data_IF_834628051986
#
_entry.id   IF_834628051986
#
_cell.length_a   1.000
_cell.length_b   1.000
_cell.length_c   1.000
_cell.angle_alpha   90.00
_cell.angle_beta   90.00
_cell.angle_gamma   90.00
#
_symmetry.space_group_name_H-M   'P 1'
#
loop_
_entity.id
_entity.type
_entity.pdbx_description
1 polymer ?
#
# COMPACT_ATOMS: atom_id res chain seq x y z
N UNK A 1 -10.99 5.74 4.03
CA UNK A 1 -11.73 5.28 5.68
C UNK A 1 -12.84 4.72 5.73
N UNK A 2 -13.37 5.72 5.95
CA UNK A 2 -14.73 4.79 5.91
C UNK A 2 -15.47 3.33 4.93
N UNK A 3 -14.92 3.27 3.73
CA UNK A 3 -15.03 2.46 2.51
C UNK A 3 -14.62 0.70 3.47
N UNK A 4 -13.54 1.01 3.94
CA UNK A 4 -12.67 0.19 4.51
C UNK A 4 -13.29 -0.30 6.05
N UNK A 5 -13.68 0.33 6.81
CA UNK A 5 -14.19 0.17 8.14
C UNK A 5 -15.55 -0.40 7.86
N UNK A 6 -16.38 -0.41 6.94
CA UNK A 6 -17.38 -0.96 6.82
C UNK A 6 -17.15 -2.53 6.05
N UNK A 7 -16.26 -2.22 5.58
CA UNK A 7 -15.98 -3.25 4.68
C UNK A 7 -15.14 -4.77 5.54
N UNK A 8 -14.28 -4.23 6.85
CA UNK A 8 -14.33 -5.04 7.42
C UNK A 8 -15.39 -5.60 8.95
N UNK A 9 -16.18 -4.62 8.85
CA UNK A 9 -17.08 -4.88 9.51
C UNK A 9 -18.12 -5.74 8.74
N UNK A 10 -17.91 -5.94 7.83
CA UNK A 10 -19.16 -7.05 6.73
C UNK A 10 -18.47 -7.83 6.72
N UNK A 11 -16.98 -8.13 6.11
CA UNK A 11 -16.17 -9.13 6.02
C UNK A 11 -15.55 -10.07 7.50
N UNK A 12 -15.80 -9.32 8.77
CA UNK A 12 -15.54 -10.23 10.13
C UNK A 12 -16.31 -9.53 11.64
N UNK A 13 -17.36 -11.23 11.00
CA UNK A 13 -18.77 -11.05 11.94
C UNK A 13 -18.17 -11.96 13.11
N UNK A 14 -17.01 -12.14 13.45
CA UNK A 14 -17.18 -12.63 14.90
C UNK A 14 -16.57 -11.59 15.70
N UNK A 15 -16.49 -10.59 15.49
CA UNK A 15 -16.37 -9.09 16.22
C UNK A 15 -17.68 -8.48 15.98
N UNK A 16 -18.41 -7.82 17.75
CA UNK A 16 -19.20 -6.82 17.35
C UNK A 16 -18.87 -5.71 16.74
N UNK A 17 -20.04 -5.34 15.76
CA UNK A 17 -20.07 -4.11 14.46
C UNK A 17 -19.17 -3.08 15.26
N UNK A 18 -19.50 -2.52 16.25
CA UNK A 18 -18.85 -0.82 16.68
C UNK A 18 -17.76 -1.21 17.20
N UNK A 19 -17.51 -2.67 17.81
CA UNK A 19 -15.53 -3.33 18.37
C UNK A 19 -14.64 -3.11 16.72
N UNK A 20 -15.49 -4.01 16.11
CA UNK A 20 -14.55 -4.13 14.62
C UNK A 20 -14.65 -3.16 13.80
N UNK A 21 -15.73 -1.72 13.77
CA UNK A 21 -15.20 -0.13 13.86
C UNK A 21 -13.85 0.16 14.58
N UNK A 22 -13.96 0.19 15.56
CA UNK A 22 -13.09 0.91 16.63
C UNK A 22 -11.70 0.54 15.96
N UNK A 23 -11.71 -0.80 16.20
CA UNK A 23 -9.98 -1.61 15.95
C UNK A 23 -9.38 -1.27 14.64
N UNK A 24 -10.56 -1.77 13.56
CA UNK A 24 -10.32 -0.69 11.96
C UNK A 24 -9.82 0.53 12.36
N UNK A 25 -10.27 1.32 12.32
CA UNK A 25 -10.04 2.52 12.49
C UNK A 25 -8.73 2.88 13.00
N UNK A 26 -8.42 2.37 14.41
CA UNK A 26 -7.26 2.33 15.48
C UNK A 26 -5.91 1.87 14.08
N UNK A 27 -6.33 0.55 13.78
CA UNK A 27 -5.17 0.15 12.91
C UNK A 27 -4.68 0.78 11.25
N UNK A 28 -6.05 1.32 11.07
CA UNK A 28 -5.74 2.48 9.89
C UNK A 28 -5.03 3.92 10.58
N UNK A 29 -5.40 4.66 11.57
CA UNK A 29 -4.63 5.51 11.86
C UNK A 29 -3.33 5.42 12.03
N UNK A 30 -2.50 4.65 13.14
CA UNK A 30 -1.46 3.96 12.76
C UNK A 30 -0.76 3.61 11.53
N UNK A 31 -1.32 2.81 10.58
CA UNK A 31 -0.91 3.26 9.49
C UNK A 31 -0.95 4.37 7.84
N UNK A 32 -1.60 5.51 8.87
CA UNK A 32 -1.50 6.08 7.74
C UNK A 32 -0.64 7.21 8.45
N UNK A 33 -0.61 7.06 9.79
CA UNK A 33 1.15 7.73 10.07
C UNK A 33 2.11 7.27 9.86
N UNK A 34 2.30 6.02 9.38
CA UNK A 34 3.31 5.24 8.92
C UNK A 34 3.73 6.00 7.33
N UNK A 35 2.44 5.84 6.82
CA UNK A 35 1.85 5.81 5.57
C UNK A 35 2.50 7.47 5.17
N UNK A 36 2.21 8.67 5.62
CA UNK A 36 2.16 9.68 5.81
C UNK A 36 4.10 9.90 5.87
N UNK A 37 4.90 9.66 6.90
CA UNK A 37 6.21 9.40 7.08
C UNK A 37 6.80 8.57 5.58
N UNK A 38 6.29 7.75 5.44
CA UNK A 38 6.87 7.42 3.68
C UNK A 38 6.57 8.03 2.72
N UNK A 39 5.68 8.42 2.56
CA UNK A 39 5.32 9.93 1.44
C UNK A 39 5.94 10.84 1.70
N UNK A 40 6.35 11.38 2.92
CA UNK A 40 6.99 12.93 2.92
C UNK A 40 8.25 12.53 2.71
N UNK A 41 8.75 10.97 2.71
CA UNK A 41 10.17 10.90 2.28
C UNK A 41 10.34 10.95 0.45
N UNK A 42 9.34 11.07 -0.20
CA UNK A 42 9.82 11.19 -1.71
C UNK A 42 9.93 12.68 -2.16
N UNK A 43 9.02 13.34 -1.08
CA UNK A 43 9.30 14.36 -1.03
C UNK A 43 10.51 15.37 -0.48
N UNK A 44 11.22 14.75 0.92
CA UNK A 44 12.08 15.37 1.23
C UNK A 44 13.16 14.16 1.68
N UNK A 45 14.10 14.05 0.99
CA UNK A 45 14.95 12.39 1.05
C UNK A 45 15.34 12.46 2.45
N UNK A 46 16.02 12.78 2.81
CA UNK A 46 16.37 13.13 4.68
C UNK A 46 15.55 12.32 5.50
N UNK A 47 14.25 12.60 5.03
CA UNK A 47 13.24 11.50 5.89
C UNK A 47 12.81 10.27 5.80
N UNK A 48 13.71 9.72 4.88
CA UNK A 48 13.90 8.71 4.50
C UNK A 48 14.94 7.57 5.10
N UNK A 49 15.89 8.39 5.85
CA UNK A 49 17.24 7.85 7.04
C UNK A 49 16.10 7.89 8.25
N UNK A 50 14.69 8.31 8.51
CA UNK A 50 14.12 8.00 10.11
C UNK A 50 13.13 7.48 9.57
N UNK A 51 13.00 7.67 8.36
CA UNK A 51 11.49 6.11 8.09
C UNK A 51 11.99 5.01 8.15
N UNK A 52 12.82 4.63 7.41
CA UNK A 52 13.55 3.16 7.48
C UNK A 52 13.56 2.28 8.85
N UNK A 53 14.49 2.86 10.07
CA UNK A 53 14.58 2.57 11.02
C UNK A 53 13.09 3.10 11.94
N UNK A 54 12.22 3.43 11.47
CA UNK A 54 10.97 3.64 12.31
C UNK A 54 10.06 2.64 11.95
N UNK A 55 10.02 2.05 10.24
CA UNK A 55 9.10 1.07 9.75
C UNK A 55 9.69 -0.34 10.19
N UNK A 56 11.27 -0.44 10.64
CA UNK A 56 11.84 -1.75 10.97
C UNK A 56 10.75 -1.78 12.40
N UNK A 57 11.36 -1.01 13.40
CA UNK A 57 11.19 -1.24 14.75
C UNK A 57 9.18 -1.58 14.55
N UNK A 58 8.90 -1.06 14.10
CA UNK A 58 7.49 -1.03 14.03
C UNK A 58 6.78 -2.35 13.01
N UNK A 59 7.72 -3.25 12.70
CA UNK A 59 7.46 -4.43 11.52
C UNK A 59 7.91 -5.49 12.55
N UNK A 60 8.83 -5.58 13.66
CA UNK A 60 8.75 -6.62 14.62
C UNK A 60 8.08 -7.25 15.14
N UNK A 61 7.14 -6.66 15.73
CA UNK A 61 5.91 -7.54 16.25
C UNK A 61 4.92 -8.32 15.10
N UNK A 62 4.46 -7.06 14.47
CA UNK A 62 3.66 -7.71 13.23
C UNK A 62 4.62 -9.03 12.75
N UNK A 63 5.63 -8.55 12.22
CA UNK A 63 5.98 -9.95 11.63
C UNK A 63 6.54 -11.20 12.35
N UNK A 64 6.64 -11.46 13.65
CA UNK A 64 6.77 -12.17 14.50
C UNK A 64 5.30 -12.79 14.58
N UNK A 65 4.30 -12.15 14.81
CA UNK A 65 2.55 -12.47 14.53
C UNK A 65 2.70 -12.92 13.23
N UNK A 66 2.58 -12.79 12.14
CA UNK A 66 2.81 -13.22 10.54
C UNK A 66 3.21 -14.90 10.55
N UNK A 67 4.19 -14.65 11.12
CA UNK A 67 5.32 -15.80 10.63
C UNK A 67 4.20 -17.11 11.67
N UNK A 68 3.59 -17.02 13.01
CA UNK A 68 3.06 -17.75 13.90
C UNK A 68 2.05 -18.32 13.02
N UNK A 69 1.05 -17.49 12.19
CA UNK A 69 0.13 -18.01 11.72
C UNK A 69 0.04 -18.17 9.83
N UNK A 70 1.90 -18.24 8.99
CA UNK A 70 1.64 -18.67 7.94
C UNK A 70 2.56 -19.45 8.31
N UNK A 71 2.46 -20.37 6.85
CA UNK A 71 3.88 -21.45 6.42
C UNK A 71 4.74 -20.92 5.92
N UNK A 72 5.16 -19.71 6.66
CA UNK A 72 6.73 -18.71 5.95
C UNK A 72 8.12 -19.50 6.98
N UNK A 73 8.69 -20.20 6.23
CA UNK A 73 10.22 -20.82 6.88
C UNK A 73 10.70 -19.65 6.96
N UNK A 74 10.15 -18.23 6.88
CA UNK A 74 11.51 -16.79 7.11
C UNK A 74 11.33 -16.54 8.22
N UNK A 75 12.76 -15.95 8.97
CA UNK A 75 12.90 -15.94 10.48
C UNK A 75 11.92 -14.53 10.82
N UNK A 76 11.39 -13.87 11.61
CA UNK A 76 10.49 -12.72 12.16
C UNK A 76 11.18 -11.30 11.85
N UNK A 77 12.78 -12.07 11.53
CA UNK A 77 13.77 -10.41 11.76
C UNK A 77 14.14 -10.58 10.11
N UNK A 78 14.32 -11.27 9.49
CA UNK A 78 13.91 -11.34 7.92
C UNK A 78 13.04 -10.66 7.39
N UNK A 79 11.56 -10.84 7.96
CA UNK A 79 10.68 -10.20 7.07
C UNK A 79 10.22 -9.19 7.83
N UNK A 80 10.95 -8.27 8.80
CA UNK A 80 10.45 -6.86 9.31
C UNK A 80 11.86 -6.24 9.16
N UNK A 81 12.79 -7.24 8.57
CA UNK A 81 13.68 -6.68 7.36
C UNK A 81 13.12 -6.05 6.02
N UNK A 82 12.38 -6.92 5.58
CA UNK A 82 12.17 -6.96 4.14
C UNK A 82 11.08 -5.52 4.40
N UNK A 83 10.41 -5.58 5.23
CA UNK A 83 9.33 -4.23 5.50
C UNK A 83 10.27 -2.91 4.84
N UNK A 84 11.29 -2.64 5.38
CA UNK A 84 11.73 -1.14 5.41
C UNK A 84 12.72 -1.48 3.96
N UNK A 85 13.35 -2.18 3.39
CA UNK A 85 13.78 -3.05 1.85
C UNK A 85 13.07 -2.69 1.06
N UNK A 86 11.50 -3.13 1.24
CA UNK A 86 10.70 -2.45 0.51
C UNK A 86 10.41 -1.39 0.02
N UNK A 87 10.30 -0.21 0.56
CA UNK A 87 10.23 0.58 1.03
C UNK A 87 11.27 1.61 -0.01
N UNK A 88 12.85 1.07 0.41
CA UNK A 88 13.62 1.73 -0.44
C UNK A 88 13.95 1.04 -1.29
N UNK A 89 13.22 0.00 -1.82
CA UNK A 89 13.28 -0.40 -3.62
C UNK A 89 12.27 0.57 -3.87
N UNK A 90 10.54 0.46 -3.62
CA UNK A 90 10.14 1.61 -4.02
C UNK A 90 10.56 3.35 -4.41
N UNK A 91 11.05 3.81 -3.65
CA UNK A 91 11.82 4.87 -3.42
C UNK A 91 12.91 5.21 -4.34
N UNK A 92 14.20 3.98 -4.48
CA UNK A 92 15.12 3.70 -5.84
C UNK A 92 14.27 4.07 -7.12
N UNK A 93 13.40 3.45 -7.66
CA UNK A 93 12.34 3.17 -8.51
C UNK A 93 11.22 4.54 -8.68
N UNK A 94 10.88 5.22 -7.61
CA UNK A 94 10.37 6.70 -7.58
C UNK A 94 11.76 7.83 -7.82
N UNK A 95 12.87 7.14 -7.55
CA UNK A 95 13.93 8.25 -8.17
C UNK A 95 14.27 8.18 -9.52
N UNK A 96 14.47 6.83 -10.27
CA UNK A 96 14.93 6.13 -11.69
C UNK A 96 13.97 7.15 -12.57
N UNK A 97 12.18 6.60 -12.19
CA UNK A 97 10.77 7.09 -12.93
C UNK A 97 11.01 8.72 -12.94
N UNK A 98 11.56 9.59 -11.80
CA UNK A 98 11.43 11.09 -12.09
C UNK A 98 12.70 11.21 -12.84
N UNK A 99 13.54 10.90 -12.87
CA UNK A 99 14.92 10.90 -13.55
C UNK A 99 14.69 10.97 -14.86
N UNK A 100 13.91 9.82 -15.54
CA UNK A 100 13.54 9.73 -17.40
C UNK A 100 12.27 10.57 -17.19
N UNK A 101 11.60 11.47 -16.54
CA UNK A 101 10.73 12.46 -16.90
C UNK A 101 11.74 13.73 -17.76
N UNK A 102 12.40 14.02 -17.89
CA UNK A 102 13.58 14.71 -18.55
C UNK A 102 14.25 14.37 -20.08
N UNK A 103 14.34 13.06 -20.03
CA UNK A 103 14.93 12.22 -21.56
C UNK A 103 13.55 12.12 -22.23
N UNK A 104 13.82 12.28 -23.70
CA UNK A 104 12.87 11.88 -24.95
C UNK A 104 12.49 10.59 -24.91
N UNK A 105 12.70 9.67 -24.03
CA UNK A 105 12.22 8.11 -23.58
C UNK A 105 10.90 8.22 -23.32
N UNK A 106 9.57 8.47 -24.22
CA UNK A 106 8.30 8.79 -23.47
C UNK A 106 8.21 7.16 -23.11
N UNK A 107 8.24 5.99 -24.08
CA UNK A 107 7.88 4.69 -23.55
C UNK A 107 8.46 4.21 -22.47
N UNK A 108 9.98 4.55 -22.07
CA UNK A 108 10.86 3.79 -20.92
C UNK A 108 10.34 4.76 -19.70
N UNK A 109 9.89 6.08 -19.65
CA UNK A 109 9.16 6.49 -18.75
C UNK A 109 7.50 5.59 -18.11
N UNK A 110 6.83 5.79 -19.77
CA UNK A 110 5.36 4.86 -18.67
C UNK A 110 5.98 3.80 -18.04
N UNK A 111 6.39 3.07 -18.97
CA UNK A 111 6.62 1.79 -18.26
C UNK A 111 7.37 1.69 -16.91
N UNK A 112 8.19 2.53 -16.36
CA UNK A 112 9.11 2.99 -15.17
C UNK A 112 8.03 3.18 -14.40
N UNK A 113 7.02 4.09 -14.80
CA UNK A 113 6.33 4.84 -14.06
C UNK A 113 5.11 3.68 -13.47
N UNK A 114 4.67 3.10 -14.67
CA UNK A 114 3.59 2.30 -14.20
C UNK A 114 4.10 1.09 -13.28
N UNK A 115 5.09 0.38 -13.83
CA UNK A 115 5.91 -0.44 -12.45
C UNK A 115 6.24 -0.54 -11.70
N UNK A 116 6.56 1.00 -11.27
CA UNK A 116 7.01 1.55 -9.78
C UNK A 116 5.83 1.92 -8.74
N UNK A 117 4.17 2.52 -9.51
CA UNK A 117 3.13 2.66 -9.11
C UNK A 117 2.14 1.35 -8.87
N UNK A 118 2.53 0.25 -9.68
CA UNK A 118 2.46 -1.07 -9.32
C UNK A 118 2.78 -1.68 -7.91
N UNK A 119 4.08 -1.64 -7.95
CA UNK A 119 5.05 -2.23 -6.86
C UNK A 119 4.79 -1.60 -5.49
N UNK A 120 4.67 -0.26 -5.68
CA UNK A 120 4.19 0.77 -4.75
C UNK A 120 3.27 0.40 -3.99
N UNK A 121 1.87 0.49 -4.57
CA UNK A 121 0.66 -0.17 -4.43
C UNK A 121 0.81 -1.20 -3.64
N UNK A 122 1.18 -2.36 -4.09
CA UNK A 122 1.60 -4.07 -3.71
C UNK A 122 2.16 -3.40 -2.77
N UNK A 123 3.32 -3.33 -2.00
CA UNK A 123 4.07 -3.20 -0.80
C UNK A 123 3.04 -2.40 0.10
N UNK A 124 2.24 -1.42 -0.42
CA UNK A 124 1.47 -0.32 0.59
C UNK A 124 0.49 -1.15 1.11
N UNK A 125 -0.22 -1.85 0.48
CA UNK A 125 -1.32 -2.65 0.77
C UNK A 125 -0.67 -3.82 1.58
N UNK A 126 0.26 -4.48 1.75
CA UNK A 126 1.29 -5.77 2.28
C UNK A 126 1.25 -4.95 3.55
N UNK A 127 1.96 -4.00 3.57
CA UNK A 127 2.18 -3.16 5.07
C UNK A 127 0.80 -2.95 5.75
N UNK A 128 0.41 -1.80 4.97
CA UNK A 128 -0.92 -1.45 5.44
C UNK A 128 -1.87 -2.95 6.06
N UNK A 129 -2.07 -4.17 5.80
CA UNK A 129 -2.56 -5.17 6.19
C UNK A 129 -1.74 -5.68 6.98
N UNK A 130 -0.44 -6.10 7.51
CA UNK A 130 0.14 -6.28 8.35
C UNK A 130 0.49 -5.35 9.59
N UNK A 131 0.31 -4.06 9.55
CA UNK A 131 -0.11 -3.28 10.91
C UNK A 131 -1.55 -3.41 11.14
N UNK A 132 -2.58 -3.39 10.73
CA UNK A 132 -3.79 -3.22 10.96
C UNK A 132 -3.98 -4.26 11.37
N UNK A 133 -3.64 -5.76 10.93
CA UNK A 133 -3.77 -6.97 11.71
C UNK A 133 -3.62 -6.76 13.34
N UNK A 134 -1.60 -6.42 13.09
CA UNK A 134 -1.03 -6.25 14.12
C UNK A 134 -2.55 -5.17 15.43
N UNK A 135 -2.78 -4.30 15.31
CA UNK A 135 -3.78 -3.96 15.88
C UNK A 135 -5.04 -4.07 16.24
N UNK A 136 -5.67 -4.50 15.29
CA UNK A 136 -6.60 -5.10 15.36
C UNK A 136 -6.73 -6.65 16.31
N UNK A 137 -5.47 -7.27 16.16
CA UNK A 137 -5.28 -8.77 17.21
C UNK A 137 -5.25 -8.03 18.34
N UNK A 138 -3.87 -7.12 18.11
CA UNK A 138 -3.53 -6.43 19.87
C UNK A 138 -5.25 -6.18 20.86
N UNK A 139 -5.85 -5.61 20.34
CA UNK A 139 -7.11 -5.05 21.00
C UNK A 139 -8.60 -6.06 20.73
N UNK A 140 -8.30 -7.10 19.98
CA UNK A 140 -8.98 -8.24 20.03
C UNK A 140 -8.74 -9.56 20.97
N UNK A 141 -7.62 -9.28 21.37
CA UNK A 141 -6.84 -10.57 22.01
C UNK A 141 -7.26 -10.43 23.18
N UNK A 142 -7.93 -9.61 24.22
CA UNK A 142 -8.96 -10.08 25.57
C UNK A 142 -10.30 -11.04 25.16
N UNK A 143 -10.62 -10.89 24.35
CA UNK A 143 -11.86 -11.51 24.06
C UNK A 143 -12.27 -12.37 22.82
N UNK A 144 -10.92 -12.54 22.00
CA UNK A 144 -11.40 -13.60 21.27
C UNK A 144 -9.60 -14.72 21.22
N UNK A 145 -8.98 -14.29 22.00
CA UNK A 145 -7.87 -15.38 22.20
C UNK A 145 -6.83 -14.81 21.04
N UNK A 146 -5.70 -15.96 20.34
CA UNK A 146 -4.63 -15.16 19.68
C UNK A 146 -5.35 -15.83 17.98
N UNK A 147 -5.98 -15.45 17.69
CA UNK A 147 -6.64 -15.38 16.22
C UNK A 147 -6.13 -14.88 15.21
N UNK A 148 -6.22 -14.88 13.83
CA UNK A 148 -5.29 -13.86 12.90
C UNK A 148 -6.98 -13.27 12.38
N UNK A 149 -6.57 -11.78 11.67
CA UNK A 149 -7.29 -11.42 11.12
C UNK A 149 -6.63 -10.84 9.64
N UNK A 150 -5.75 -11.34 9.21
CA UNK A 150 -4.61 -10.89 8.44
C UNK A 150 -5.68 -11.18 7.02
N UNK A 151 -6.28 -11.89 6.53
CA UNK A 151 -7.35 -12.43 5.64
C UNK A 151 -8.42 -11.26 5.56
N UNK A 152 -8.88 -10.91 6.26
CA UNK A 152 -10.55 -10.32 6.99
C UNK A 152 -9.81 -8.64 6.49
N UNK A 153 -8.74 -8.18 7.51
CA UNK A 153 -7.86 -6.94 7.00
C UNK A 153 -7.23 -6.78 5.60
N UNK A 154 -7.16 -7.91 4.88
CA UNK A 154 -6.32 -8.02 3.32
C UNK A 154 -7.65 -7.63 2.55
N UNK A 155 -8.43 -8.09 2.73
CA UNK A 155 -9.86 -8.38 1.63
C UNK A 155 -10.62 -6.62 2.21
N UNK A 156 -10.48 -6.41 3.15
CA UNK A 156 -11.33 -5.08 3.59
C UNK A 156 -9.78 -3.84 2.57
N UNK A 157 -8.76 -4.03 3.02
CA UNK A 157 -7.78 -3.33 1.72
C UNK A 157 -8.14 -3.22 0.41
N UNK A 158 -8.36 -4.31 0.49
CA UNK A 158 -8.51 -4.65 -1.42
C UNK A 158 -9.40 -4.41 -1.70
N UNK A 159 -11.08 -4.04 -1.33
CA UNK A 159 -11.86 -3.32 -1.48
C UNK A 159 -11.72 -2.09 -1.26
N UNK A 160 -11.06 -1.53 -0.15
CA UNK A 160 -10.69 -0.04 -0.20
C UNK A 160 -10.34 0.36 -1.62
N UNK A 161 -8.96 -0.29 -1.91
CA UNK A 161 -8.62 0.19 -3.15
C UNK A 161 -8.84 0.20 -4.21
N UNK A 162 -10.30 -1.08 -4.62
CA UNK A 162 -10.71 -1.28 -5.74
C UNK A 162 -11.75 -0.13 -5.76
N UNK A 163 -12.35 0.46 -4.87
CA UNK A 163 -13.66 1.59 -4.68
C UNK A 163 -12.56 2.38 -5.34
N UNK A 164 -11.64 2.93 -4.34
CA UNK A 164 -11.11 4.49 -4.91
C UNK A 164 -10.19 4.34 -6.36
N UNK A 165 -9.83 3.45 -6.41
CA UNK A 165 -9.33 3.06 -7.83
C UNK A 165 -9.69 3.60 -8.66
N UNK A 166 -11.41 2.82 -9.30
CA UNK A 166 -12.34 2.70 -9.89
C UNK A 166 -13.08 4.53 -9.42
N UNK A 167 -13.16 5.03 -8.71
CA UNK A 167 -13.36 6.70 -7.96
C UNK A 167 -12.59 7.20 -8.69
N UNK A 168 -11.23 6.82 -8.73
CA UNK A 168 -9.93 7.90 -9.30
C UNK A 168 -9.98 7.48 -11.05
N UNK A 169 -10.26 6.88 -11.39
CA UNK A 169 -10.52 6.20 -12.82
C UNK A 169 -11.51 6.94 -13.48
N UNK A 170 -12.99 6.77 -13.29
CA UNK A 170 -14.00 7.76 -13.26
C UNK A 170 -13.37 8.64 -13.55
N UNK A 171 -12.69 9.68 -12.73
CA UNK A 171 -12.63 10.63 -12.58
C UNK A 171 -12.12 11.55 -13.80
N UNK A 172 -10.56 10.40 -13.70
CA UNK A 172 -9.01 11.43 -14.79
C UNK A 172 -9.19 10.79 -16.01
N UNK A 173 -10.12 9.58 -16.13
CA UNK A 173 -10.19 8.85 -17.41
C UNK A 173 -10.81 9.73 -18.73
N UNK A 174 -12.01 10.52 -17.77
CA UNK A 174 -12.82 12.26 -19.20
C UNK A 174 -11.52 13.17 -19.49
N UNK A 175 -10.99 13.47 -17.82
CA UNK A 175 -10.48 14.49 -18.26
C UNK A 175 -8.95 14.51 -19.22
N UNK A 176 -8.54 13.24 -18.98
CA UNK A 176 -7.50 13.08 -20.08
C UNK A 176 -7.46 13.13 -22.05
N UNK A 177 -9.53 12.56 -21.55
CA UNK A 177 -9.76 12.30 -23.08
C UNK A 177 -10.07 13.75 -24.17
N UNK A 178 -10.07 15.01 -22.95
CA UNK A 178 -10.50 16.50 -22.91
C UNK A 178 -9.01 16.82 -22.96
N UNK A 179 -8.11 16.53 -22.51
CA UNK A 179 -6.78 17.08 -22.88
C UNK A 179 -6.26 16.76 -24.35
N UNK A 180 -6.09 17.73 -25.08
CA UNK A 180 -5.59 17.91 -26.67
C UNK A 180 -4.53 16.99 -27.10
N UNK A 181 -3.30 17.07 -25.71
CA UNK A 181 -1.86 16.85 -25.81
C UNK A 181 -1.86 15.21 -25.45
N UNK A 182 -3.25 14.65 -24.75
CA UNK A 182 -3.16 13.34 -24.77
C UNK A 182 -3.27 12.41 -26.30
N UNK A 183 -4.65 12.76 -26.59
CA UNK A 183 -5.02 12.39 -27.89
C UNK A 183 -4.02 11.95 -29.06
N UNK A 184 -2.76 13.17 -29.08
CA UNK A 184 -2.08 13.21 -30.24
C UNK A 184 -1.05 11.86 -29.56
N UNK A 185 -0.66 12.26 -28.40
CA UNK A 185 -0.03 11.03 -27.67
C UNK A 185 -0.25 9.93 -27.98
N UNK A 186 -1.34 9.29 -27.61
CA UNK A 186 -1.57 8.19 -27.88
C UNK A 186 -1.93 7.48 -29.11
N UNK A 187 -2.04 8.76 -29.95
CA UNK A 187 -1.89 8.36 -31.23
C UNK A 187 -0.71 8.00 -31.78
N UNK A 188 0.45 9.02 -31.70
CA UNK A 188 2.09 8.29 -31.58
C UNK A 188 2.25 7.10 -30.81
N UNK A 189 1.60 6.40 -29.68
CA UNK A 189 1.97 5.32 -29.14
C UNK A 189 1.57 4.21 -29.89
N UNK A 190 0.14 4.01 -29.99
CA UNK A 190 0.01 3.15 -30.73
C UNK A 190 0.24 3.01 -32.38
N UNK A 191 0.78 4.13 -33.06
CA UNK A 191 1.41 3.45 -34.19
C UNK A 191 2.90 3.48 -33.75
N UNK A 192 3.56 3.72 -32.82
CA UNK A 192 4.89 2.98 -32.24
C UNK A 192 4.37 1.50 -31.70
N UNK A 193 3.39 0.72 -31.59
CA UNK A 193 2.93 -0.33 -30.85
C UNK A 193 2.50 -1.06 -32.37
N UNK A 194 1.86 -0.17 -33.36
CA UNK A 194 1.33 -0.84 -34.69
C UNK A 194 2.32 -1.68 -36.20
N UNK A 195 2.93 -0.16 -35.68
CA UNK A 195 4.08 -0.32 -36.88
C UNK A 195 5.32 -0.94 -36.42
#
# INVERSE_FOLDING_TARGET
>A
MLIKVVAFIFLERSLLWYRAAIFMVLGNVLSSIIGFFVAASAANPPVLLFSLPLVYVLSIVPSRRLVKFTHWKLPPSQLALACPAAIFVTWVLFGLATGQQDADHLAAYWLLKLTYATVAVSISMLLTSLWEEWIVALLARRTHGNRSFITTVGRANYVTFFVIFLGAAVKTLPQRFHSHGFLVRLDELVRFVVG
#
